data_IF_072657958299
#
_entry.id   IF_072657958299
#
_cell.length_a   1.000
_cell.length_b   1.000
_cell.length_c   1.000
_cell.angle_alpha   90.00
_cell.angle_beta   90.00
_cell.angle_gamma   90.00
#
_symmetry.space_group_name_H-M   'P 1'
#
loop_
_entity.id
_entity.type
_entity.pdbx_description
1 polymer ?
#
# COMPACT_ATOMS: atom_id res chain seq x y z
N UNK A 1 24.80 -27.59 18.33
CA UNK A 1 24.74 -27.19 16.74
C UNK A 1 23.61 -26.09 16.50
N UNK A 2 24.39 -24.74 16.83
CA UNK A 2 23.31 -23.40 16.61
C UNK A 2 23.70 -23.13 14.88
N UNK A 3 22.10 -23.57 14.40
CA UNK A 3 22.62 -22.85 12.73
C UNK A 3 21.48 -21.79 12.89
N UNK A 4 22.86 -21.00 12.16
CA UNK A 4 22.62 -19.47 11.79
C UNK A 4 21.98 -19.65 10.29
N UNK A 5 20.72 -18.74 10.77
CA UNK A 5 20.00 -18.92 9.49
C UNK A 5 20.48 -17.58 8.70
N UNK A 6 21.36 -17.75 7.68
CA UNK A 6 21.55 -16.56 6.69
C UNK A 6 20.49 -16.15 6.63
N UNK A 7 19.99 -15.23 6.11
CA UNK A 7 18.44 -14.52 6.11
C UNK A 7 18.88 -13.32 5.12
N UNK A 8 20.15 -13.09 5.02
CA UNK A 8 20.67 -12.27 4.05
C UNK A 8 20.92 -12.80 2.72
N UNK A 9 20.97 -13.33 2.16
CA UNK A 9 20.33 -14.03 0.80
C UNK A 9 19.21 -13.66 0.34
N UNK A 10 18.03 -13.84 1.29
CA UNK A 10 16.67 -13.88 0.92
C UNK A 10 15.91 -12.83 0.81
N UNK A 11 16.42 -11.79 1.68
CA UNK A 11 16.17 -10.39 1.43
C UNK A 11 16.41 -9.50 0.91
N UNK A 12 17.55 -9.61 0.10
CA UNK A 12 18.12 -9.19 -0.96
C UNK A 12 18.05 -9.81 -2.44
N UNK A 13 17.30 -10.68 -2.19
CA UNK A 13 16.31 -10.93 -3.58
C UNK A 13 15.56 -10.14 -3.21
N UNK A 14 14.46 -10.88 -2.32
CA UNK A 14 13.17 -10.15 -1.78
C UNK A 14 13.61 -8.81 -2.04
N UNK A 15 14.25 -7.64 -1.88
CA UNK A 15 14.20 -6.78 -2.18
C UNK A 15 14.41 -6.13 -3.38
N UNK A 16 15.49 -6.59 -4.20
CA UNK A 16 15.61 -6.69 -5.92
C UNK A 16 14.43 -6.89 -6.42
N UNK A 17 13.32 -7.66 -6.05
CA UNK A 17 12.45 -7.97 -7.05
C UNK A 17 11.21 -6.89 -6.13
N UNK A 18 11.41 -5.81 -5.34
CA UNK A 18 10.45 -4.72 -5.01
C UNK A 18 10.51 -3.57 -5.92
N UNK A 19 10.55 -3.65 -7.12
CA UNK A 19 10.58 -2.67 -8.09
C UNK A 19 9.93 -3.83 -9.73
N UNK A 20 9.36 -2.54 -10.29
CA UNK A 20 9.04 -2.73 -12.04
C UNK A 20 10.07 -1.97 -12.91
N UNK A 21 10.87 -2.36 -13.68
CA UNK A 21 11.63 -1.47 -14.16
C UNK A 21 11.37 -2.11 -15.93
N UNK A 22 11.66 -0.72 -16.53
CA UNK A 22 11.53 -1.25 -18.35
C UNK A 22 12.61 -1.57 -18.58
N UNK A 23 12.65 -3.09 -19.47
CA UNK A 23 14.16 -3.57 -20.17
C UNK A 23 14.12 -3.34 -21.45
N UNK A 24 12.98 -3.30 -21.86
CA UNK A 24 12.88 -2.19 -23.25
C UNK A 24 11.68 -1.27 -23.04
N UNK A 25 12.67 -0.46 -24.09
CA UNK A 25 11.52 0.69 -24.73
C UNK A 25 10.19 0.15 -25.37
N UNK A 26 8.75 0.65 -24.58
CA UNK A 26 7.67 -0.08 -24.95
C UNK A 26 6.64 1.21 -24.41
N UNK A 27 5.55 0.79 -25.34
CA UNK A 27 4.19 1.73 -24.38
C UNK A 27 3.49 0.82 -23.67
N UNK A 28 3.37 1.09 -22.02
CA UNK A 28 2.65 0.75 -21.09
C UNK A 28 0.79 0.47 -21.43
N UNK A 29 0.62 -0.82 -20.85
CA UNK A 29 -0.89 -1.17 -20.87
C UNK A 29 -1.34 -1.74 -19.55
N UNK A 30 -1.71 -0.99 -18.64
CA UNK A 30 -2.39 -1.35 -17.29
C UNK A 30 -4.02 -2.27 -17.93
N UNK A 31 -4.03 -3.35 -16.65
CA UNK A 31 -4.85 -4.22 -16.80
C UNK A 31 -5.74 -3.98 -15.11
N UNK A 32 -6.60 -3.92 -15.30
CA UNK A 32 -7.34 -3.76 -13.49
C UNK A 32 -6.83 -3.41 -12.71
N UNK A 33 -6.13 -1.78 -13.51
CA UNK A 33 -5.60 -0.80 -11.91
C UNK A 33 -6.46 -0.07 -11.90
N UNK A 34 -6.49 0.10 -10.46
CA UNK A 34 -6.91 1.27 -9.64
C UNK A 34 -5.87 1.75 -8.59
N UNK A 35 -6.11 2.70 -8.86
CA UNK A 35 -5.33 3.45 -7.71
C UNK A 35 -5.52 4.87 -7.03
N UNK A 36 -5.11 5.25 -5.64
CA UNK A 36 -5.33 6.89 -4.95
C UNK A 36 -4.15 7.43 -5.61
N UNK A 37 -4.58 8.60 -5.59
CA UNK A 37 -3.26 9.58 -5.66
C UNK A 37 -2.83 9.62 -4.57
N UNK A 38 -1.41 10.00 -4.01
CA UNK A 38 -0.88 10.64 -2.78
C UNK A 38 0.24 11.34 -3.37
N UNK A 39 0.34 11.64 -1.99
CA UNK A 39 2.03 12.98 -2.34
C UNK A 39 2.88 12.07 -1.18
N UNK A 40 4.21 11.94 -2.04
CA UNK A 40 5.54 11.01 -1.54
C UNK A 40 6.09 11.75 -0.28
N UNK A 41 7.02 11.30 0.17
CA UNK A 41 7.62 11.49 1.11
C UNK A 41 8.48 12.81 0.90
N UNK A 42 8.33 13.22 -0.59
CA UNK A 42 9.65 14.10 -1.07
C UNK A 42 8.71 15.24 -1.39
N UNK A 43 7.22 15.21 -1.48
CA UNK A 43 6.19 16.12 -1.79
C UNK A 43 6.08 16.15 -3.06
N UNK A 44 6.24 15.34 -3.92
CA UNK A 44 5.88 14.98 -5.07
C UNK A 44 4.58 14.29 -5.52
N UNK A 45 3.88 14.72 -6.22
CA UNK A 45 2.09 13.48 -6.69
C UNK A 45 2.40 12.44 -7.17
N UNK A 46 1.99 11.63 -7.14
CA UNK A 46 1.98 9.62 -6.83
C UNK A 46 1.18 9.17 -6.90
N UNK A 47 1.20 7.80 -7.43
CA UNK A 47 -0.36 7.15 -7.51
C UNK A 47 -0.10 5.48 -6.75
N UNK A 48 -1.01 5.34 -5.76
CA UNK A 48 -0.42 4.11 -4.96
C UNK A 48 -2.00 2.88 -5.69
N UNK A 49 -1.65 1.88 -5.98
CA UNK A 49 -2.35 0.55 -6.46
C UNK A 49 -2.96 0.15 -5.08
N UNK A 50 -4.55 0.32 -5.36
CA UNK A 50 -5.09 -0.08 -4.27
C UNK A 50 -6.34 -1.29 -5.00
N UNK A 51 -5.93 -1.70 -6.47
CA UNK A 51 -6.02 -2.86 -6.76
C UNK A 51 -4.70 -4.18 -6.41
N UNK A 52 -6.13 -5.71 -6.40
CA UNK A 52 -5.42 -6.81 -6.07
C UNK A 52 -4.78 -7.28 -7.65
N UNK A 53 -5.25 -7.33 -8.49
CA UNK A 53 -5.34 -8.08 -9.82
C UNK A 53 -4.42 -6.91 -10.52
N UNK A 54 -4.11 -5.86 -10.32
CA UNK A 54 -3.80 -4.92 -11.30
C UNK A 54 -2.03 -5.52 -12.02
N UNK A 55 -2.91 -5.68 -13.45
CA UNK A 55 -1.31 -6.32 -14.17
C UNK A 55 -0.36 -4.98 -15.10
N UNK A 56 0.69 -4.94 -15.10
CA UNK A 56 1.23 -3.60 -16.12
C UNK A 56 1.69 -4.59 -17.83
N UNK A 57 1.17 -4.79 -18.95
CA UNK A 57 2.23 -5.50 -20.14
C UNK A 57 2.89 -3.71 -20.76
N UNK A 58 3.80 -4.51 -21.09
CA UNK A 58 4.96 -3.70 -22.06
C UNK A 58 4.67 -4.24 -23.77
N UNK A 59 4.37 -3.05 -24.41
CA UNK A 59 3.72 -3.76 -25.72
C UNK A 59 4.81 -3.02 -26.47
N UNK A 60 5.39 -3.61 -27.67
CA UNK A 60 5.96 -2.86 -28.68
C UNK A 60 5.48 -1.72 -29.06
N UNK A 61 5.88 -0.76 -29.52
CA UNK A 61 5.22 0.67 -29.97
C UNK A 61 5.21 0.45 -32.08
N UNK A 62 5.99 -0.47 -32.45
CA UNK A 62 6.31 -1.00 -33.51
C UNK A 62 4.99 -2.16 -34.16
N UNK A 63 5.35 -3.44 -33.46
CA UNK A 63 4.41 -4.16 -34.09
C UNK A 63 3.14 -4.71 -32.88
N UNK A 64 3.41 -3.58 -31.62
CA UNK A 64 1.85 -4.19 -31.12
C UNK A 64 2.57 -5.39 -30.16
N UNK A 65 2.89 -6.15 -30.26
CA UNK A 65 3.28 -7.16 -29.73
C UNK A 65 3.60 -7.16 -27.77
N UNK A 66 2.91 -7.57 -27.11
CA UNK A 66 3.95 -8.04 -25.70
C UNK A 66 4.58 -8.26 -25.28
N UNK A 67 5.62 -7.50 -24.89
CA UNK A 67 6.89 -8.33 -24.61
C UNK A 67 6.92 -8.44 -23.05
N UNK A 68 6.38 -7.96 -22.32
CA UNK A 68 5.90 -9.14 -20.90
C UNK A 68 5.13 -8.36 -20.30
N UNK A 69 4.64 -9.22 -19.41
CA UNK A 69 3.60 -8.75 -18.30
C UNK A 69 4.23 -8.67 -16.79
N UNK A 70 3.51 -8.21 -15.69
CA UNK A 70 3.71 -7.97 -14.63
C UNK A 70 2.69 -7.68 -13.60
N UNK A 71 2.47 -8.56 -12.51
CA UNK A 71 1.72 -8.31 -11.64
C UNK A 71 2.49 -7.06 -10.81
N UNK A 72 1.57 -6.02 -10.60
CA UNK A 72 1.62 -4.89 -9.87
C UNK A 72 0.63 -5.20 -8.31
N UNK A 73 1.54 -5.23 -7.60
CA UNK A 73 1.19 -5.42 -6.10
C UNK A 73 0.42 -4.51 -5.57
N UNK A 74 -0.67 -4.65 -4.81
CA UNK A 74 -0.94 -3.78 -3.67
C UNK A 74 -0.42 -2.89 -3.00
N UNK A 75 -0.37 -1.86 -2.58
CA UNK A 75 0.27 -0.84 -2.03
C UNK A 75 1.71 -0.33 -2.46
N UNK A 76 1.97 -0.71 -4.05
CA UNK A 76 3.04 -0.38 -5.22
C UNK A 76 2.35 1.05 -5.57
N UNK A 77 3.87 1.68 -5.02
CA UNK A 77 3.85 3.58 -5.29
C UNK A 77 3.87 3.61 -7.35
N UNK A 78 3.39 3.88 -8.39
CA UNK A 78 3.80 3.94 -9.79
C UNK A 78 3.89 5.51 -9.79
N UNK A 79 4.81 5.50 -10.53
CA UNK A 79 5.92 6.47 -11.19
C UNK A 79 5.17 6.72 -12.69
N UNK A 80 4.57 6.21 -13.32
CA UNK A 80 3.87 6.21 -15.01
C UNK A 80 2.39 5.90 -15.26
N UNK A 81 1.58 6.20 -16.01
CA UNK A 81 0.48 6.09 -16.73
C UNK A 81 0.35 5.12 -17.33
N UNK A 82 -0.85 4.94 -17.24
CA UNK A 82 -1.37 4.10 -18.41
C UNK A 82 -1.67 4.63 -20.37
N UNK A 83 -1.17 4.28 -20.87
CA UNK A 83 -0.59 4.51 -22.27
C UNK A 83 0.88 5.22 -22.50
N UNK A 84 1.66 5.36 -21.43
CA UNK A 84 2.90 6.33 -21.54
C UNK A 84 4.19 5.24 -22.10
N UNK A 85 4.38 6.04 -22.98
CA UNK A 85 5.74 5.50 -23.73
C UNK A 85 6.95 5.47 -22.66
N UNK A 86 7.74 4.16 -22.33
CA UNK A 86 9.17 4.72 -21.29
C UNK A 86 10.49 3.91 -22.13
N UNK A 87 10.95 4.25 -21.84
CA UNK A 87 12.74 3.88 -22.13
C UNK A 87 12.85 2.76 -21.06
N UNK A 88 14.05 1.88 -21.67
CA UNK A 88 15.09 1.08 -21.05
C UNK A 88 15.41 1.74 -19.59
N UNK A 89 15.32 0.97 -18.69
CA UNK A 89 15.53 1.64 -17.44
C UNK A 89 14.46 2.41 -16.49
N UNK A 90 13.68 2.67 -17.09
CA UNK A 90 12.95 3.87 -16.35
C UNK A 90 11.94 2.98 -15.41
N UNK A 91 12.02 3.43 -14.25
CA UNK A 91 10.91 2.77 -13.17
C UNK A 91 9.75 2.99 -13.22
N UNK A 92 8.96 1.77 -13.11
CA UNK A 92 7.05 1.71 -13.23
C UNK A 92 6.58 1.82 -12.34
N UNK A 93 7.09 0.81 -11.45
CA UNK A 93 6.16 0.85 -10.03
C UNK A 93 7.59 0.68 -8.93
N UNK A 94 7.32 0.87 -7.45
CA UNK A 94 8.31 0.37 -6.59
C UNK A 94 7.10 0.13 -5.30
N UNK A 95 7.21 -1.04 -4.80
CA UNK A 95 7.00 -1.47 -3.00
C UNK A 95 7.52 -1.62 -2.31
N UNK A 96 7.05 -1.89 -0.54
CA UNK A 96 7.96 -2.40 0.53
C UNK A 96 7.85 -3.82 0.30
N UNK A 97 8.01 -4.73 0.09
CA UNK A 97 7.75 -5.95 0.26
C UNK A 97 8.18 -6.84 2.05
N UNK A 98 8.16 -5.99 2.72
CA UNK A 98 8.92 -6.03 3.83
C UNK A 98 7.04 -5.94 5.03
N UNK A 99 6.40 -4.49 4.55
CA UNK A 99 5.49 -3.76 4.93
C UNK A 99 3.93 -3.91 3.83
N UNK A 100 3.46 -4.77 4.44
CA UNK A 100 1.80 -4.54 4.02
C UNK A 100 1.01 -3.34 4.18
N UNK A 101 1.04 -2.16 3.75
CA UNK A 101 -0.03 -1.00 3.87
C UNK A 101 -1.66 -1.49 3.70
N UNK A 102 -2.35 -0.70 4.21
CA UNK A 102 -3.69 -0.38 4.04
C UNK A 102 -4.01 0.81 3.83
N UNK A 103 -4.42 1.10 2.59
CA UNK A 103 -5.02 2.44 2.14
C UNK A 103 -6.79 2.37 2.12
N UNK A 104 -6.60 3.56 2.24
CA UNK A 104 -8.61 3.91 2.51
C UNK A 104 -8.80 3.82 0.80
N UNK A 105 -9.75 3.75 0.41
CA UNK A 105 -10.00 3.88 -0.90
C UNK A 105 -11.90 4.66 -0.88
N UNK A 106 -11.99 5.04 0.36
CA UNK A 106 -13.61 6.11 0.46
C UNK A 106 -12.90 6.82 1.53
N UNK A 107 -13.60 8.01 1.25
CA UNK A 107 -13.33 9.32 1.85
C UNK A 107 -14.54 9.14 3.22
N UNK A 108 -14.41 9.57 4.45
CA UNK A 108 -15.02 9.43 6.03
C UNK A 108 -14.12 10.09 6.58
N UNK A 109 -15.26 9.87 7.93
CA UNK A 109 -14.22 9.70 9.51
C UNK A 109 -13.97 8.04 9.64
N UNK A 110 -12.69 7.92 10.32
CA UNK A 110 -12.29 6.43 10.76
C UNK A 110 -12.89 6.62 11.76
N UNK A 111 -13.26 5.38 12.43
CA UNK A 111 -13.46 5.06 13.46
C UNK A 111 -13.32 3.26 14.16
N UNK A 112 -12.33 3.15 14.89
CA UNK A 112 -11.71 1.65 15.54
C UNK A 112 -12.59 1.49 16.49
N UNK A 113 -13.22 -0.27 16.09
CA UNK A 113 -13.42 -1.05 16.75
C UNK A 113 -12.69 -2.04 17.12
N UNK A 114 -12.76 -2.52 18.25
CA UNK A 114 -12.11 -3.78 18.97
C UNK A 114 -10.59 -3.45 19.23
N UNK A 115 -9.78 -2.01 19.14
CA UNK A 115 -8.84 -1.33 19.44
C UNK A 115 -8.64 -0.92 20.60
N UNK A 116 -7.75 -1.99 21.73
CA UNK A 116 -8.11 -2.05 23.04
C UNK A 116 -6.90 -1.48 23.83
N UNK A 117 -6.32 -1.02 24.32
CA UNK A 117 -4.91 -0.71 24.94
C UNK A 117 -4.71 -2.11 25.40
N UNK A 118 -3.26 -2.70 25.44
CA UNK A 118 -3.01 -4.05 25.99
C UNK A 118 -3.55 -5.03 26.02
N UNK A 119 -4.76 -5.09 25.04
CA UNK A 119 -5.72 -6.25 25.05
C UNK A 119 -5.16 -6.59 23.19
N UNK A 120 -5.44 -5.21 22.07
CA UNK A 120 -5.39 -6.10 21.03
C UNK A 120 -4.33 -4.65 20.25
N UNK A 121 -3.55 -3.54 20.96
CA UNK A 121 -2.50 -3.11 20.67
C UNK A 121 -1.77 -2.80 21.69
N UNK A 122 -0.58 -2.27 21.76
CA UNK A 122 0.46 -1.67 22.50
C UNK A 122 0.78 -0.36 22.09
N UNK A 123 1.44 0.69 22.67
CA UNK A 123 2.21 1.65 22.55
C UNK A 123 3.62 1.64 22.45
N UNK A 124 4.11 1.56 21.45
CA UNK A 124 6.10 1.67 21.85
C UNK A 124 6.30 2.75 21.72
N UNK A 125 7.16 3.31 21.83
CA UNK A 125 7.91 4.67 21.74
C UNK A 125 9.23 4.30 21.04
N UNK A 126 9.71 4.96 20.26
CA UNK A 126 10.58 4.81 19.29
C UNK A 126 12.10 6.42 20.14
N UNK A 127 12.77 5.28 20.83
CA UNK A 127 13.63 6.05 21.76
C UNK A 127 14.78 7.48 20.86
N UNK A 128 15.03 7.27 19.20
CA UNK A 128 15.42 7.51 18.59
C UNK A 128 14.62 8.87 17.88
N UNK A 129 13.25 8.43 17.73
CA UNK A 129 12.44 9.36 16.88
C UNK A 129 11.60 10.55 17.85
N UNK A 130 11.52 9.77 19.04
CA UNK A 130 10.32 10.10 19.96
C UNK A 130 8.98 10.24 19.58
N UNK A 131 8.53 9.48 18.39
CA UNK A 131 7.79 8.69 18.12
C UNK A 131 6.73 7.93 18.75
N UNK A 132 5.48 7.90 18.90
CA UNK A 132 4.73 7.01 19.57
C UNK A 132 3.65 6.37 18.61
N UNK A 133 4.41 4.68 18.16
CA UNK A 133 4.02 4.15 17.26
C UNK A 133 2.66 3.20 18.15
N UNK A 134 1.81 2.88 17.69
CA UNK A 134 0.08 1.95 17.87
C UNK A 134 0.84 0.65 17.32
N UNK A 135 0.74 -0.64 17.79
CA UNK A 135 1.44 -1.49 16.84
C UNK A 135 -0.14 -2.65 17.75
N UNK A 136 -0.50 -3.51 16.31
CA UNK A 136 -1.63 -4.47 16.85
C UNK A 136 -1.06 -5.29 17.25
N UNK A 137 -1.36 -6.11 18.39
CA UNK A 137 -0.86 -7.19 18.70
C UNK A 137 -1.96 -8.22 19.21
N UNK A 138 -1.21 -9.26 18.93
CA UNK A 138 -2.17 -10.95 19.48
C UNK A 138 -3.45 -10.76 20.38
N UNK A 139 -4.67 -10.73 20.14
CA UNK A 139 -5.14 -10.56 21.27
C UNK A 139 -5.78 -12.28 22.07
N UNK A 140 -5.59 -12.51 23.46
CA UNK A 140 -5.92 -13.89 23.91
C UNK A 140 -7.58 -14.22 23.65
N UNK A 141 -8.48 -12.81 23.65
CA UNK A 141 -9.99 -13.22 23.20
C UNK A 141 -9.59 -13.11 21.87
N UNK A 142 -10.39 -14.01 21.37
CA UNK A 142 -10.36 -14.16 19.34
C UNK A 142 -11.72 -13.62 19.36
N UNK A 143 -12.76 -12.79 20.31
CA UNK A 143 -13.78 -12.25 19.61
C UNK A 143 -13.67 -11.12 19.52
N UNK A 144 -12.42 -10.37 19.87
CA UNK A 144 -11.83 -8.51 19.93
C UNK A 144 -10.96 -8.78 18.59
N UNK A 145 -11.31 -8.86 17.47
CA UNK A 145 -10.81 -8.22 16.20
C UNK A 145 -10.68 -6.85 16.00
N UNK A 146 -9.61 -6.35 15.47
CA UNK A 146 -9.42 -4.58 15.52
C UNK A 146 -9.69 -4.77 14.26
N UNK A 147 -10.54 -3.45 14.23
CA UNK A 147 -10.77 -2.93 12.77
C UNK A 147 -11.29 -1.62 12.95
N UNK A 148 -10.86 -1.02 11.49
CA UNK A 148 -11.04 0.02 11.39
C UNK A 148 -12.04 0.38 10.42
N UNK A 149 -13.20 1.52 10.57
CA UNK A 149 -14.16 1.69 10.07
C UNK A 149 -14.32 3.04 9.40
N UNK A 150 -14.59 3.39 8.14
CA UNK A 150 -14.95 4.71 6.85
C UNK A 150 -16.02 4.64 7.35
N UNK A 151 -16.86 5.86 8.04
CA UNK A 151 -18.26 6.06 8.02
C UNK A 151 -18.29 7.71 7.54
N UNK A 152 -19.39 7.93 6.70
CA UNK A 152 -19.98 8.83 6.44
C UNK A 152 -20.00 10.62 7.62
N UNK A 153 -20.63 11.26 7.27
CA UNK A 153 -20.45 12.13 8.56
C UNK A 153 -21.73 12.33 9.12
N UNK A 154 -22.93 11.26 8.15
CA UNK A 154 -23.97 11.21 8.84
C UNK A 154 -23.94 9.74 10.38
N UNK A 155 -23.09 9.31 10.20
CA UNK A 155 -22.20 7.89 10.73
C UNK A 155 -22.87 6.88 10.08
N UNK A 156 -23.30 7.00 8.94
CA UNK A 156 -23.30 5.07 8.09
C UNK A 156 -21.83 4.77 7.82
N UNK A 157 -21.93 3.76 7.90
CA UNK A 157 -20.93 2.78 7.18
C UNK A 157 -20.37 2.32 6.03
N UNK A 158 -19.60 3.05 5.37
CA UNK A 158 -18.58 2.87 4.06
C UNK A 158 -18.08 1.91 4.09
N UNK A 159 -16.84 1.65 4.68
CA UNK A 159 -15.72 0.60 4.32
C UNK A 159 -15.50 -0.22 5.55
N UNK A 160 -14.82 -1.36 5.78
CA UNK A 160 -14.69 -2.05 6.77
C UNK A 160 -12.86 -2.55 6.64
N UNK A 161 -12.21 -2.33 7.35
CA UNK A 161 -10.40 -2.75 7.32
C UNK A 161 -10.33 -3.59 8.53
N UNK A 162 -9.82 -4.80 8.25
CA UNK A 162 -9.63 -5.94 9.34
C UNK A 162 -7.60 -5.12 9.59
N UNK A 163 -7.36 -4.94 10.80
CA UNK A 163 -6.10 -4.62 11.20
C UNK A 163 -5.16 -5.92 11.72
N UNK A 164 -4.38 -6.31 10.79
CA UNK A 164 -3.67 -7.33 11.06
C UNK A 164 -2.67 -7.66 12.50
N UNK A 165 -2.14 -8.43 12.96
CA UNK A 165 -1.09 -8.21 13.88
C UNK A 165 0.00 -7.91 13.30
N UNK A 166 1.25 -7.12 14.24
CA UNK A 166 2.04 -6.48 13.27
C UNK A 166 1.74 -5.20 13.15
N UNK A 167 1.01 -4.67 12.66
CA UNK A 167 -0.01 -3.84 11.72
C UNK A 167 0.85 -2.16 12.42
N UNK A 168 1.12 -1.21 11.92
CA UNK A 168 1.36 -0.08 13.00
C UNK A 168 0.35 0.88 12.36
N UNK A 169 -0.43 1.28 13.02
CA UNK A 169 -1.30 2.30 13.24
C UNK A 169 -1.13 3.73 13.46
N UNK A 170 -0.84 4.51 12.41
CA UNK A 170 -0.33 6.07 11.76
C UNK A 170 -1.80 6.99 12.06
N UNK A 171 -2.80 6.41 11.81
CA UNK A 171 -4.32 7.75 12.25
C UNK A 171 -4.33 7.40 13.54
N UNK A 172 -5.55 8.41 13.54
CA UNK A 172 -6.04 8.95 14.98
C UNK A 172 -7.36 8.23 14.94
N UNK A 173 -8.23 7.89 15.70
CA UNK A 173 -9.57 7.64 16.11
C UNK A 173 -10.39 9.08 16.14
N UNK A 174 -11.41 9.09 14.94
CA UNK A 174 -12.12 10.67 14.71
C UNK A 174 -11.34 11.06 13.36
N UNK A 175 -10.64 10.71 13.01
CA UNK A 175 -9.49 11.49 11.69
C UNK A 175 -10.57 11.54 10.73
N UNK A 176 -10.27 12.54 9.93
CA UNK A 176 -11.20 12.70 8.42
C UNK A 176 -9.78 12.17 7.55
N UNK A 177 -10.03 11.29 6.79
CA UNK A 177 -9.41 10.60 5.70
C UNK A 177 -10.26 11.22 4.17
N UNK A 178 -9.28 11.21 3.28
CA UNK A 178 -9.76 11.59 2.36
C UNK A 178 -9.51 11.04 0.88
N UNK A 179 -10.11 10.46 0.04
CA UNK A 179 -10.00 9.62 -1.00
C UNK A 179 -10.16 10.77 -2.22
N UNK A 180 -8.59 11.62 -2.63
CA UNK A 180 -8.25 12.72 -3.27
C UNK A 180 -9.16 12.18 -5.02
N UNK A 181 -9.83 11.57 -5.71
CA UNK A 181 -10.27 11.18 -6.49
C UNK A 181 -12.11 12.16 -6.16
N UNK A 182 -12.58 12.36 -5.04
CA UNK A 182 -13.67 12.97 -5.12
C UNK A 182 -13.59 14.80 -5.11
N UNK A 183 -12.36 15.01 -4.90
CA UNK A 183 -12.36 16.67 -4.86
C UNK A 183 -11.90 17.24 -6.16
N UNK A 184 -12.41 16.11 -7.44
CA UNK A 184 -12.41 16.18 -9.20
C UNK A 184 -13.81 17.07 -9.31
N UNK A 185 -14.49 16.90 -8.35
CA UNK A 185 -16.29 17.37 -8.86
C UNK A 185 -16.95 18.17 -7.94
N UNK A 186 -16.52 19.20 -8.22
CA UNK A 186 -16.53 20.71 -7.85
C UNK A 186 -16.51 21.28 -8.63
#
# INVERSE_FOLDING_TARGET
TLRTFHAGGTAANIAANASIVAKNSARLEFEELRTVDIVDEMGEAAKVVVGRLAEVRFVDVNTGIVLSTHNVPYGSTLYVSDGDLVEKGKLIAKWDPFNAVIITEATGKIEFEGVIENVTYKVESDEATGLREIIIIESKDKTKVPSAHILTEDGDLIRTYNLPVGGHVIIENGQKVIHRQDERIA
#
